data_IF_455495829968
#
_entry.id   IF_455495829968
#
_cell.length_a   1.000
_cell.length_b   1.000
_cell.length_c   1.000
_cell.angle_alpha   90.00
_cell.angle_beta   90.00
_cell.angle_gamma   90.00
#
_symmetry.space_group_name_H-M   'P 1'
#
loop_
_entity.id
_entity.type
_entity.pdbx_description
1 polymer ?
#
# COMPACT_ATOMS: atom_id res chain seq x y z
N UNK A 1 -8.15 -29.98 17.15
CA UNK A 1 -9.39 -29.30 16.45
C UNK A 1 -9.72 -27.98 16.80
N UNK A 2 -8.58 -27.08 16.74
CA UNK A 2 -8.98 -25.65 17.44
C UNK A 2 -8.58 -24.52 16.26
N UNK A 3 -8.21 -24.84 15.52
CA UNK A 3 -7.99 -23.66 14.40
C UNK A 3 -9.05 -22.89 13.64
N UNK A 4 -9.82 -23.03 13.87
CA UNK A 4 -11.19 -22.66 13.39
C UNK A 4 -12.00 -21.71 13.97
N UNK A 5 -11.65 -21.73 15.25
CA UNK A 5 -12.46 -20.90 15.76
C UNK A 5 -11.60 -19.73 16.46
N UNK A 6 -10.19 -19.57 16.11
CA UNK A 6 -9.70 -18.09 16.38
C UNK A 6 -9.25 -17.26 15.12
N UNK A 7 -9.45 -18.07 13.60
CA UNK A 7 -9.18 -17.15 12.63
C UNK A 7 -10.75 -16.29 12.59
N UNK A 8 -11.94 -16.79 13.30
CA UNK A 8 -13.23 -15.85 13.29
C UNK A 8 -13.12 -14.55 14.54
N UNK A 9 -12.27 -15.16 15.41
CA UNK A 9 -12.53 -14.27 16.72
C UNK A 9 -11.67 -13.00 16.41
N UNK A 10 -10.49 -13.20 16.18
CA UNK A 10 -9.41 -12.28 15.78
C UNK A 10 -9.92 -10.61 14.76
N UNK A 11 -10.35 -11.26 13.50
CA UNK A 11 -11.42 -10.34 12.94
C UNK A 11 -12.75 -9.25 13.68
N UNK A 12 -12.99 -9.99 14.01
CA UNK A 12 -14.36 -9.63 15.00
C UNK A 12 -14.20 -8.74 16.09
N UNK A 13 -12.75 -8.90 17.33
CA UNK A 13 -12.16 -8.63 17.70
C UNK A 13 -11.68 -6.91 17.50
N UNK A 14 -11.10 -7.38 16.09
CA UNK A 14 -10.55 -6.03 15.73
C UNK A 14 -11.52 -4.23 15.30
N UNK A 15 -12.85 -5.50 14.44
CA UNK A 15 -13.71 -4.41 14.57
C UNK A 15 -14.27 -3.70 15.44
N UNK A 16 -14.58 -4.68 16.56
CA UNK A 16 -15.28 -4.37 18.04
C UNK A 16 -14.02 -3.06 18.41
N UNK A 17 -13.28 -3.44 18.58
CA UNK A 17 -12.03 -2.41 19.42
C UNK A 17 -11.68 -1.16 18.26
N UNK A 18 -12.26 -0.79 16.94
CA UNK A 18 -12.29 0.37 15.79
C UNK A 18 -13.44 0.94 16.16
N UNK A 19 -15.24 0.18 16.32
CA UNK A 19 -16.04 0.85 16.53
C UNK A 19 -16.04 1.24 17.96
N UNK A 20 -15.69 0.41 18.82
CA UNK A 20 -15.25 1.28 20.51
C UNK A 20 -14.37 2.41 20.26
N UNK A 21 -13.22 2.36 20.08
CA UNK A 21 -12.16 3.87 19.52
C UNK A 21 -13.12 4.78 18.82
N UNK A 22 -13.91 4.77 17.73
CA UNK A 22 -14.66 5.62 17.03
C UNK A 22 -15.84 6.32 18.10
N UNK A 23 -16.42 4.95 18.74
CA UNK A 23 -17.76 5.91 19.49
C UNK A 23 -17.55 6.47 20.28
N UNK A 24 -17.01 5.88 21.26
CA UNK A 24 -16.97 6.02 22.73
C UNK A 24 -15.69 7.37 23.28
N UNK A 25 -15.45 7.84 22.37
CA UNK A 25 -14.27 9.23 22.96
C UNK A 25 -13.16 8.47 23.66
N UNK A 26 -12.72 7.57 23.71
CA UNK A 26 -11.47 6.67 24.65
C UNK A 26 -10.27 7.56 24.85
N UNK A 27 -10.10 8.84 24.16
CA UNK A 27 -9.13 9.51 24.52
C UNK A 27 -9.14 10.70 25.63
N UNK A 28 -10.45 10.26 26.33
CA UNK A 28 -11.13 11.35 27.12
C UNK A 28 -11.10 10.62 28.65
N UNK A 29 -10.96 8.96 28.74
CA UNK A 29 -10.88 7.81 29.48
C UNK A 29 -9.39 8.71 30.02
N UNK A 30 -9.14 8.64 31.71
CA UNK A 30 -7.89 9.01 32.49
C UNK A 30 -7.26 8.05 32.34
N UNK A 31 -5.99 7.83 31.73
CA UNK A 31 -5.10 6.84 31.78
C UNK A 31 -5.11 5.73 30.43
N UNK A 32 -6.27 5.80 29.89
CA UNK A 32 -6.41 4.61 28.63
C UNK A 32 -5.43 4.99 27.43
N UNK A 33 -5.13 6.36 26.96
CA UNK A 33 -4.31 6.43 25.73
C UNK A 33 -2.69 6.16 26.91
N UNK A 34 -2.49 6.13 27.70
CA UNK A 34 -1.02 5.37 28.02
C UNK A 34 -1.14 3.95 28.13
N UNK A 35 -2.37 3.34 28.77
CA UNK A 35 -2.48 1.89 28.45
C UNK A 35 -2.05 1.44 26.92
N UNK A 36 -3.22 2.06 25.66
CA UNK A 36 -2.74 1.84 24.73
C UNK A 36 -1.20 2.26 24.46
N UNK A 37 -0.74 3.11 24.42
CA UNK A 37 0.53 3.26 24.05
C UNK A 37 1.63 2.12 24.52
N UNK A 38 1.26 1.69 25.66
CA UNK A 38 2.44 0.98 26.75
C UNK A 38 1.75 -0.55 25.70
N UNK A 39 0.72 -1.26 25.59
CA UNK A 39 0.63 -2.47 25.05
C UNK A 39 1.22 -2.00 24.02
N UNK A 40 1.13 -1.19 22.88
CA UNK A 40 1.82 -1.10 21.05
C UNK A 40 2.90 -1.66 21.52
N UNK A 41 3.99 -0.48 22.60
CA UNK A 41 5.42 -0.78 22.54
C UNK A 41 5.44 -2.06 22.62
N UNK A 42 4.99 -2.47 24.03
CA UNK A 42 5.27 -4.04 24.34
C UNK A 42 5.11 -5.29 23.17
N UNK A 43 4.29 -4.95 22.21
CA UNK A 43 3.86 -5.53 20.88
C UNK A 43 4.67 -5.40 20.27
N UNK A 44 5.71 -4.51 20.03
CA UNK A 44 6.55 -3.96 19.10
C UNK A 44 7.98 -4.47 19.53
N UNK A 45 7.94 -4.39 20.81
CA UNK A 45 9.11 -4.79 21.07
C UNK A 45 9.19 -6.75 21.39
N UNK A 46 7.76 -6.63 21.66
CA UNK A 46 8.04 -8.50 21.25
C UNK A 46 7.80 -9.16 20.00
N UNK A 47 7.34 -8.51 18.90
CA UNK A 47 7.21 -8.85 17.30
C UNK A 47 8.43 -8.49 16.93
N UNK A 48 9.63 -7.24 17.21
CA UNK A 48 10.97 -7.40 16.83
C UNK A 48 11.63 -8.61 17.44
N UNK A 49 11.47 -8.52 18.64
CA UNK A 49 12.53 -9.18 19.50
C UNK A 49 12.87 -10.53 20.54
N UNK A 50 11.17 -11.26 20.26
CA UNK A 50 10.48 -12.07 21.16
C UNK A 50 10.90 -13.29 20.18
N UNK A 51 10.38 -14.50 21.60
CA UNK A 51 10.80 -16.31 20.72
C UNK A 51 9.98 -16.05 19.47
N UNK A 52 9.74 -17.26 19.11
CA UNK A 52 8.82 -17.47 17.78
C UNK A 52 6.98 -17.14 18.15
N UNK A 53 6.86 -17.68 19.34
CA UNK A 53 5.69 -17.40 20.00
C UNK A 53 5.24 -16.07 20.62
N UNK A 54 5.98 -15.33 21.07
CA UNK A 54 6.32 -13.86 21.38
C UNK A 54 6.06 -13.04 20.16
N UNK A 55 6.62 -13.54 18.89
CA UNK A 55 6.53 -12.56 17.71
C UNK A 55 5.17 -12.77 17.34
N UNK A 56 4.59 -13.92 17.13
CA UNK A 56 3.02 -13.84 16.69
C UNK A 56 2.29 -13.33 17.42
N UNK A 57 2.66 -13.34 18.71
CA UNK A 57 1.46 -12.86 20.02
C UNK A 57 1.71 -10.91 19.51
N UNK A 58 3.02 -10.71 19.92
CA UNK A 58 3.31 -9.36 19.49
C UNK A 58 2.20 -8.84 18.32
N UNK A 59 2.71 -9.48 17.60
CA UNK A 59 2.37 -9.47 15.64
C UNK A 59 0.82 -9.09 15.96
N UNK A 60 -0.02 -10.55 16.48
CA UNK A 60 -1.45 -10.22 16.22
C UNK A 60 -1.93 -9.00 17.57
N UNK A 61 -1.34 -8.37 18.58
CA UNK A 61 -2.12 -7.03 19.63
C UNK A 61 -1.46 -5.89 18.59
N UNK A 62 -0.26 -5.66 18.15
CA UNK A 62 0.19 -5.01 17.52
C UNK A 62 -1.14 -4.41 16.53
N UNK A 63 -1.15 -5.44 15.82
CA UNK A 63 -3.05 -5.51 14.22
C UNK A 63 -3.75 -4.78 15.06
N UNK A 64 -4.59 -5.95 16.66
CA UNK A 64 -5.65 -5.30 17.44
C UNK A 64 -5.35 -4.07 17.53
N UNK A 65 -4.37 -2.93 18.15
CA UNK A 65 -3.68 -1.67 18.30
C UNK A 65 -4.10 -0.88 16.85
N UNK A 66 -3.71 -1.45 15.64
CA UNK A 66 -3.83 -0.64 14.67
C UNK A 66 -5.10 -0.55 14.03
N UNK A 67 -6.20 -1.54 14.40
CA UNK A 67 -7.67 -1.03 14.22
C UNK A 67 -8.19 -0.41 15.49
N UNK A 68 -7.70 -0.58 16.44
CA UNK A 68 -7.97 0.68 17.52
C UNK A 68 -7.79 2.18 17.08
N UNK A 69 -6.36 2.35 16.69
CA UNK A 69 -5.86 3.02 16.07
C UNK A 69 -6.57 3.91 14.82
N UNK A 70 -7.00 2.96 13.91
CA UNK A 70 -7.93 3.48 12.87
C UNK A 70 -9.27 4.09 13.28
N UNK A 71 -9.81 3.60 14.12
CA UNK A 71 -11.37 4.21 14.89
C UNK A 71 -10.90 5.13 15.33
N UNK A 72 -9.54 5.20 16.37
CA UNK A 72 -9.71 6.53 17.35
C UNK A 72 -9.54 7.97 16.27
N UNK A 73 -8.20 7.52 15.36
CA UNK A 73 -7.82 8.77 14.23
C UNK A 73 -9.18 9.61 13.32
N UNK A 74 -9.63 8.67 12.97
CA UNK A 74 -10.89 9.02 12.86
C UNK A 74 -11.70 9.95 13.17
N UNK A 75 -11.42 10.21 14.40
CA UNK A 75 -12.24 10.75 15.13
C UNK A 75 -11.93 12.07 15.77
N UNK A 76 -10.17 11.84 16.69
CA UNK A 76 -9.49 12.74 17.59
C UNK A 76 -8.11 12.24 16.68
N UNK A 77 -7.56 13.57 15.88
CA UNK A 77 -6.13 14.37 15.72
C UNK A 77 -5.55 15.23 16.23
N UNK A 78 -4.99 14.66 17.56
CA UNK A 78 -4.26 16.26 18.26
C UNK A 78 -3.40 15.57 19.00
N UNK A 79 -3.22 16.35 20.18
CA UNK A 79 -1.94 15.95 21.33
C UNK A 79 -2.00 14.56 21.92
N UNK A 80 -3.36 14.38 21.83
CA UNK A 80 -3.42 13.11 23.01
C UNK A 80 -3.13 11.74 22.32
N UNK A 81 -3.00 11.77 21.01
CA UNK A 81 -2.69 10.45 19.96
C UNK A 81 -1.36 10.74 19.11
N UNK A 82 -0.20 11.69 19.84
CA UNK A 82 1.01 12.13 19.40
C UNK A 82 1.48 11.21 19.52
N UNK A 83 1.84 10.31 21.44
CA UNK A 83 2.79 9.40 21.41
C UNK A 83 1.99 7.63 20.56
N UNK A 84 1.18 7.32 20.40
CA UNK A 84 0.27 6.51 19.57
C UNK A 84 1.18 6.75 18.01
N UNK A 85 0.99 7.70 17.79
CA UNK A 85 1.32 7.75 16.49
C UNK A 85 2.67 8.07 16.13
N UNK A 86 4.06 8.07 17.28
CA UNK A 86 5.16 7.96 17.23
C UNK A 86 5.52 6.53 17.11
N UNK A 87 4.72 5.82 17.81
CA UNK A 87 4.64 4.33 18.31
C UNK A 87 4.25 3.72 17.02
N UNK A 88 3.44 3.94 16.32
CA UNK A 88 2.76 3.57 15.12
C UNK A 88 3.64 4.05 13.89
N UNK A 89 4.52 5.24 13.85
CA UNK A 89 5.66 4.96 13.23
C UNK A 89 7.10 4.31 13.14
N UNK A 90 6.94 3.93 13.85
CA UNK A 90 8.32 2.70 14.46
C UNK A 90 8.08 1.33 14.19
N UNK A 91 6.46 0.66 13.47
CA UNK A 91 6.57 -0.34 13.25
C UNK A 91 6.70 -1.18 12.24
N UNK A 92 7.19 -0.15 10.96
CA UNK A 92 8.17 -0.79 10.08
C UNK A 92 8.97 -1.23 10.21
N UNK A 93 9.88 -0.77 11.33
CA UNK A 93 11.26 -1.04 11.93
C UNK A 93 11.14 -2.48 12.59
N UNK A 94 9.75 -2.71 13.28
CA UNK A 94 9.61 -4.35 13.51
C UNK A 94 9.87 -5.42 13.08
N UNK A 95 8.75 -5.19 11.62
CA UNK A 95 8.62 -6.54 11.38
C UNK A 95 7.16 -6.20 9.74
N UNK A 96 7.48 -6.48 8.45
CA UNK A 96 7.20 -6.17 7.41
C UNK A 96 5.68 -6.25 7.41
N UNK A 97 5.25 -7.10 8.12
CA UNK A 97 3.72 -7.46 8.70
C UNK A 97 2.63 -6.27 9.44
N UNK A 98 3.61 -5.79 10.54
CA UNK A 98 3.29 -4.49 10.90
C UNK A 98 3.33 -3.34 10.31
N UNK A 99 4.18 -3.48 9.21
CA UNK A 99 4.25 -2.50 8.27
C UNK A 99 3.04 -2.57 7.14
N UNK A 100 2.73 -3.49 6.52
CA UNK A 100 1.48 -3.40 5.82
C UNK A 100 0.42 -3.52 6.85
N UNK A 101 0.40 -3.98 8.19
CA UNK A 101 -0.98 -4.17 8.62
C UNK A 101 -1.61 -2.11 9.13
N UNK A 102 -0.52 -1.32 8.84
CA UNK A 102 -0.71 0.26 8.72
C UNK A 102 -1.99 0.35 8.04
N UNK A 103 -2.56 -0.30 7.09
CA UNK A 103 -3.09 0.34 5.89
C UNK A 103 -4.79 0.51 6.61
N UNK A 104 -4.83 -0.87 7.87
CA UNK A 104 -5.85 -0.86 8.25
C UNK A 104 -6.61 0.60 8.48
N UNK A 105 -5.38 1.66 9.12
CA UNK A 105 -5.72 3.30 10.01
C UNK A 105 -6.27 3.99 8.51
N UNK A 106 -6.20 4.16 7.53
CA UNK A 106 -6.66 4.68 6.00
C UNK A 106 -7.89 3.51 5.59
N UNK A 107 -7.65 2.85 5.22
CA UNK A 107 -8.53 1.83 4.56
C UNK A 107 -9.88 1.80 5.04
N UNK A 108 -11.12 2.07 3.96
CA UNK A 108 -12.43 1.84 3.85
C UNK A 108 -12.96 0.57 4.76
N UNK A 109 -13.41 1.50 6.31
CA UNK A 109 -13.96 0.64 7.10
C UNK A 109 -15.43 0.63 7.15
N UNK A 110 -16.50 -0.10 6.51
CA UNK A 110 -17.82 -0.19 6.89
C UNK A 110 -18.80 -0.27 7.92
N UNK A 111 -18.03 -0.46 8.93
CA UNK A 111 -18.33 -0.94 10.19
C UNK A 111 -17.92 0.30 10.64
N UNK A 112 -17.09 1.09 10.49
CA UNK A 112 -16.80 2.24 11.52
C UNK A 112 -17.41 3.75 10.20
N UNK A 113 -17.61 3.74 9.02
CA UNK A 113 -17.42 4.74 8.10
C UNK A 113 -19.17 4.74 8.29
N UNK A 114 -20.25 3.45 8.39
CA UNK A 114 -21.55 3.67 7.84
C UNK A 114 -22.37 2.92 8.86
N UNK A 115 -21.55 2.77 10.13
CA UNK A 115 -22.68 2.56 11.07
C UNK A 115 -23.05 3.75 12.22
N UNK A 116 -24.08 3.64 12.82
CA UNK A 116 -25.02 4.38 13.44
C UNK A 116 -23.77 5.10 14.36
N UNK A 117 -23.73 6.48 15.15
CA UNK A 117 -23.06 6.81 15.90
C UNK A 117 -21.59 6.97 15.38
N UNK A 118 -21.38 6.09 14.28
CA UNK A 118 -19.77 7.02 13.57
C UNK A 118 -19.41 8.51 13.73
N UNK A 119 -18.25 8.36 13.74
CA UNK A 119 -17.95 10.28 13.95
C UNK A 119 -16.33 10.15 13.08
N UNK A 120 -16.30 10.90 11.76
CA UNK A 120 -15.45 11.14 11.08
C UNK A 120 -15.26 12.70 11.28
N UNK A 121 -14.07 13.53 11.36
CA UNK A 121 -13.73 14.68 11.29
C UNK A 121 -13.25 14.91 9.88
N UNK A 122 -13.57 15.89 9.18
CA UNK A 122 -13.39 16.57 7.95
C UNK A 122 -12.05 16.11 7.00
N UNK A 123 -10.98 16.58 8.39
CA UNK A 123 -9.50 16.67 8.13
C UNK A 123 -8.71 15.54 8.47
N UNK A 124 -9.12 14.43 9.00
CA UNK A 124 -8.71 13.28 9.79
C UNK A 124 -7.45 12.59 8.88
N UNK A 125 -7.68 12.37 7.25
CA UNK A 125 -7.01 11.96 6.78
C UNK A 125 -5.90 12.97 6.40
N UNK A 126 -5.99 14.23 6.46
CA UNK A 126 -4.87 15.28 5.90
C UNK A 126 -3.78 15.17 7.43
N UNK A 127 -4.65 14.84 8.69
CA UNK A 127 -3.83 14.85 10.23
C UNK A 127 -3.17 13.29 9.89
N UNK A 128 -3.52 12.16 9.44
CA UNK A 128 -3.21 11.21 9.33
C UNK A 128 -1.58 11.19 8.43
N UNK A 129 -1.60 11.95 7.42
CA UNK A 129 -0.65 11.95 6.24
C UNK A 129 0.25 12.82 6.39
N UNK A 130 -0.10 13.81 7.73
CA UNK A 130 1.06 14.82 8.01
C UNK A 130 1.91 14.41 9.24
N UNK A 131 1.13 14.17 9.75
CA UNK A 131 1.90 13.34 11.22
C UNK A 131 2.23 11.97 11.30
N UNK A 132 1.86 11.26 10.40
CA UNK A 132 2.23 9.50 10.12
C UNK A 132 3.01 9.54 8.62
N UNK A 133 2.17 9.57 8.02
CA UNK A 133 2.67 9.41 6.54
C UNK A 133 4.17 10.40 6.00
N UNK A 134 3.67 11.29 6.06
CA UNK A 134 4.59 12.21 5.27
C UNK A 134 6.20 12.12 6.33
N UNK A 135 6.15 11.69 7.35
CA UNK A 135 7.34 11.43 8.15
C UNK A 135 8.08 9.60 7.60
N UNK A 136 6.97 8.99 7.30
CA UNK A 136 7.47 7.79 6.52
C UNK A 136 8.30 7.77 5.07
N UNK A 137 7.48 8.77 4.01
CA UNK A 137 8.00 8.87 2.96
C UNK A 137 9.48 9.29 3.09
N UNK A 138 10.34 10.32 3.86
CA UNK A 138 11.88 10.45 3.82
C UNK A 138 12.39 9.05 4.31
N UNK A 139 11.89 8.53 5.42
CA UNK A 139 12.36 6.65 5.57
C UNK A 139 12.50 5.82 4.59
N UNK A 140 11.54 5.96 4.04
CA UNK A 140 11.57 5.08 2.48
C UNK A 140 12.52 5.83 1.60
N UNK A 141 12.76 6.48 1.74
CA UNK A 141 13.92 7.50 0.81
C UNK A 141 14.94 7.43 1.37
N UNK A 142 15.20 7.22 2.63
CA UNK A 142 16.53 7.65 3.21
C UNK A 142 17.66 6.45 2.34
N UNK A 143 18.86 7.10 2.87
CA UNK A 143 20.31 6.13 2.58
C UNK A 143 20.66 5.49 3.55
N UNK A 144 19.97 5.97 4.97
CA UNK A 144 20.95 5.53 6.02
C UNK A 144 20.22 4.48 6.74
N UNK A 145 18.94 3.94 6.05
CA UNK A 145 18.78 2.88 6.39
C UNK A 145 18.62 1.60 5.66
N UNK A 146 19.04 0.57 6.36
CA UNK A 146 18.87 -1.18 5.81
C UNK A 146 18.08 -1.42 4.28
N UNK A 147 18.03 -2.00 3.49
CA UNK A 147 17.49 -2.23 2.94
C UNK A 147 16.07 -2.61 2.51
N UNK A 148 15.97 -3.34 3.95
CA UNK A 148 14.21 -4.21 4.14
C UNK A 148 14.07 -3.18 5.27
N UNK A 149 14.30 -2.38 5.90
CA UNK A 149 13.43 -1.52 6.43
C UNK A 149 12.90 -0.41 5.76
N UNK A 150 14.27 0.17 4.76
CA UNK A 150 13.49 1.04 3.53
C UNK A 150 12.20 0.59 2.96
N UNK A 151 12.24 -0.84 2.58
CA UNK A 151 10.86 -1.58 1.85
C UNK A 151 9.90 -1.68 3.11
N UNK A 152 10.05 -2.06 4.26
CA UNK A 152 9.13 -1.63 4.90
C UNK A 152 8.37 -0.60 4.73
N UNK A 153 9.16 0.21 5.13
CA UNK A 153 8.63 1.96 5.41
C UNK A 153 8.06 2.15 3.46
N UNK A 154 8.47 1.71 2.62
CA UNK A 154 7.82 1.70 1.26
C UNK A 154 6.37 1.82 1.29
N UNK A 155 6.54 0.37 1.27
CA UNK A 155 5.10 -0.76 1.28
C UNK A 155 4.15 0.17 2.21
N UNK A 156 4.62 0.09 3.31
CA UNK A 156 3.73 1.26 4.16
C UNK A 156 2.95 2.38 4.01
N UNK A 157 3.94 3.31 3.01
CA UNK A 157 3.65 4.70 2.45
C UNK A 157 2.28 4.46 1.53
N UNK A 158 2.83 3.61 0.26
CA UNK A 158 2.04 3.13 -0.56
C UNK A 158 0.22 2.69 0.06
N UNK A 159 0.50 1.56 0.88
CA UNK A 159 -0.90 0.48 1.31
C UNK A 159 -1.45 1.75 1.77
N UNK A 160 -0.83 2.97 2.75
CA UNK A 160 -1.81 3.78 3.38
C UNK A 160 -1.97 4.85 2.60
N UNK A 161 -1.56 5.61 1.65
CA UNK A 161 -1.91 6.50 0.48
C UNK A 161 -3.03 5.97 -0.25
N UNK A 162 -2.77 4.59 -1.10
CA UNK A 162 -3.89 4.21 -1.90
C UNK A 162 -5.51 4.90 -1.35
N UNK A 163 -5.55 4.76 -0.09
CA UNK A 163 -6.82 4.77 0.32
C UNK A 163 -7.51 6.72 0.07
N UNK A 164 -6.11 7.22 0.25
CA UNK A 164 -6.08 8.82 0.13
C UNK A 164 -6.62 9.50 -0.95
N UNK A 165 -7.00 10.95 -1.23
CA UNK A 165 -7.27 11.56 -2.02
C UNK A 165 -6.00 12.07 -2.56
N UNK A 166 -5.45 12.20 -3.99
CA UNK A 166 -5.06 12.83 -4.36
C UNK A 166 -4.38 14.52 -3.77
N UNK A 167 -5.09 15.60 -3.89
CA UNK A 167 -5.09 16.43 -3.07
C UNK A 167 -4.41 16.53 -1.64
N UNK A 168 -4.05 15.44 -0.60
CA UNK A 168 -3.64 14.94 0.55
C UNK A 168 -2.37 14.94 0.20
N UNK A 169 -1.53 14.42 -0.49
CA UNK A 169 -0.22 13.83 -0.62
C UNK A 169 0.36 14.74 -2.26
N UNK A 170 -0.47 15.84 -2.34
CA UNK A 170 0.20 16.25 -4.13
C UNK A 170 1.69 16.90 -3.71
N UNK A 171 1.89 17.49 -2.94
CA UNK A 171 3.04 17.88 -2.69
C UNK A 171 4.44 17.51 -2.88
N UNK A 172 4.04 15.82 -2.31
CA UNK A 172 4.74 15.01 -2.16
C UNK A 172 4.59 14.10 -3.21
N UNK A 173 4.17 13.72 -4.71
CA UNK A 173 3.88 12.75 -5.30
C UNK A 173 4.50 12.14 -5.96
N UNK A 174 5.89 13.40 -6.39
CA UNK A 174 7.11 12.76 -7.10
C UNK A 174 7.69 11.99 -6.33
N UNK A 175 8.01 11.94 -4.88
CA UNK A 175 8.33 10.97 -4.51
C UNK A 175 8.17 10.08 -3.40
N UNK A 176 6.03 9.96 -3.48
CA UNK A 176 5.73 8.72 -3.76
C UNK A 176 5.78 8.11 -4.72
N UNK A 177 5.86 8.42 -5.66
CA UNK A 177 6.05 8.04 -7.56
C UNK A 177 7.33 7.20 -7.30
N UNK A 178 8.18 7.83 -6.58
CA UNK A 178 9.70 7.07 -7.10
C UNK A 178 9.48 6.14 -6.05
N UNK A 179 8.74 5.72 -4.51
CA UNK A 179 8.74 5.12 -3.90
C UNK A 179 7.96 3.76 -4.67
N UNK A 180 6.79 4.01 -5.65
CA UNK A 180 6.07 3.47 -5.99
C UNK A 180 6.77 2.63 -6.89
N UNK A 181 7.22 3.14 -7.71
CA UNK A 181 8.08 2.83 -8.71
C UNK A 181 9.25 1.56 -8.32
N UNK A 182 10.37 2.08 -7.45
CA UNK A 182 11.37 1.15 -6.74
C UNK A 182 10.29 -0.31 -6.21
N UNK A 183 9.33 -0.13 -5.32
CA UNK A 183 8.59 -0.89 -4.54
C UNK A 183 8.23 -2.46 -5.94
N UNK A 184 7.45 -1.54 -6.63
CA UNK A 184 7.08 -2.62 -8.08
C UNK A 184 8.35 -3.12 -8.71
N UNK A 185 9.53 -2.66 -8.63
CA UNK A 185 10.90 -3.47 -8.92
C UNK A 185 11.84 -4.58 -8.15
N UNK A 186 11.03 -4.55 -6.71
CA UNK A 186 11.44 -5.35 -5.54
C UNK A 186 10.74 -6.36 -5.50
N UNK A 187 9.38 -5.99 -5.43
CA UNK A 187 8.44 -7.27 -4.57
C UNK A 187 7.69 -8.08 -6.00
N UNK A 188 7.51 -7.61 -7.23
CA UNK A 188 7.27 -8.10 -8.37
C UNK A 188 5.70 -8.53 -8.09
N UNK A 189 5.00 -9.36 -9.11
CA UNK A 189 3.04 -9.67 -8.82
C UNK A 189 3.13 -9.98 -7.48
N UNK A 190 2.19 -9.24 -6.62
CA UNK A 190 1.77 -9.28 -5.65
C UNK A 190 0.74 -8.31 -4.77
N UNK A 191 0.23 -8.35 -3.86
CA UNK A 191 -0.70 -6.97 -3.27
C UNK A 191 -0.07 -6.14 -3.43
N UNK A 192 1.06 -6.01 -2.62
CA UNK A 192 2.04 -4.96 -2.51
C UNK A 192 2.29 -3.83 -3.89
N UNK A 193 2.42 -4.84 -5.08
CA UNK A 193 2.82 -4.41 -6.25
C UNK A 193 1.44 -3.46 -6.55
N UNK A 194 0.28 -4.02 -6.48
CA UNK A 194 -1.05 -3.71 -6.50
C UNK A 194 -1.13 -2.80 -5.91
N UNK A 195 -0.92 -2.25 -5.00
CA UNK A 195 -1.24 -1.20 -3.85
C UNK A 195 -0.24 0.19 -4.74
N UNK A 196 1.25 -0.42 -5.29
CA UNK A 196 1.93 0.58 -5.66
C UNK A 196 0.92 1.15 -7.13
N UNK A 197 0.94 0.59 -7.89
CA UNK A 197 0.27 0.18 -9.29
C UNK A 197 -1.23 1.55 -8.96
N UNK A 198 -1.90 0.98 -7.94
CA UNK A 198 -2.69 1.96 -7.63
C UNK A 198 -2.71 3.19 -7.59
N UNK A 199 -1.34 3.74 -6.54
CA UNK A 199 -1.48 4.78 -6.39
C UNK A 199 -0.21 5.48 -8.13
N UNK A 200 0.23 4.85 -8.30
CA UNK A 200 0.73 5.44 -9.38
C UNK A 200 -0.30 5.98 -10.67
N UNK A 201 -1.14 4.77 -10.72
CA UNK A 201 -2.52 5.13 -11.69
C UNK A 201 -3.13 6.56 -11.31
N UNK A 202 -3.33 6.79 -9.64
CA UNK A 202 -3.92 7.82 -9.25
C UNK A 202 -3.30 8.86 -9.81
N UNK A 203 -1.33 9.00 -9.10
CA UNK A 203 -0.79 10.87 -9.76
C UNK A 203 -0.73 10.75 -10.73
N UNK A 204 -0.61 9.44 -12.18
CA UNK A 204 -0.66 9.86 -13.61
C UNK A 204 -2.27 10.68 -13.98
N UNK A 205 -2.78 10.19 -13.52
CA UNK A 205 -4.41 10.62 -14.02
C UNK A 205 -4.45 12.13 -13.14
N UNK A 206 -3.80 12.45 -12.33
CA UNK A 206 -3.84 13.98 -11.63
C UNK A 206 -2.64 14.33 -11.95
N UNK A 207 -1.50 13.97 -11.92
CA UNK A 207 -0.38 15.24 -11.98
C UNK A 207 0.68 14.10 -13.49
N UNK A 208 0.08 14.24 -14.29
CA UNK A 208 0.92 13.62 -15.35
C UNK A 208 2.33 14.13 -15.76
N UNK A 209 2.72 15.45 -15.78
CA UNK A 209 3.78 15.63 -15.79
C UNK A 209 5.41 15.09 -14.31
N UNK A 210 3.82 14.75 -13.90
CA UNK A 210 5.19 14.16 -12.76
C UNK A 210 5.54 12.73 -12.58
N UNK A 211 5.27 12.22 -13.96
CA UNK A 211 5.32 10.76 -14.25
C UNK A 211 6.15 10.84 -15.76
N UNK A 212 6.45 11.79 -16.12
CA UNK A 212 7.25 11.63 -17.24
C UNK A 212 8.69 11.39 -17.56
N UNK A 213 9.27 12.04 -16.37
CA UNK A 213 10.63 11.70 -16.14
C UNK A 213 11.22 10.31 -15.76
N UNK A 214 9.67 9.68 -15.69
CA UNK A 214 9.78 7.92 -15.04
C UNK A 214 9.43 7.21 -15.85
N UNK A 215 8.99 7.02 -17.43
CA UNK A 215 8.33 6.96 -18.14
C UNK A 215 8.79 5.50 -18.57
N UNK A 216 9.94 5.32 -18.77
CA UNK A 216 10.68 4.39 -19.33
C UNK A 216 10.67 3.23 -17.62
N UNK A 217 11.23 3.76 -16.99
CA UNK A 217 10.97 3.03 -15.67
C UNK A 217 9.52 2.43 -15.59
N UNK A 218 8.48 3.05 -15.89
CA UNK A 218 6.51 3.01 -15.36
C UNK A 218 6.38 1.85 -16.95
N UNK A 219 6.70 2.07 -17.88
CA UNK A 219 6.59 0.90 -19.02
C UNK A 219 7.34 -0.42 -18.81
N UNK A 220 8.41 -0.19 -18.32
CA UNK A 220 9.36 -1.72 -18.12
C UNK A 220 8.35 -2.52 -16.95
N UNK A 221 8.10 -1.91 -15.88
CA UNK A 221 7.53 -2.29 -14.94
C UNK A 221 5.56 -2.81 -15.23
N UNK A 222 5.33 -1.82 -15.83
CA UNK A 222 3.99 -2.82 -16.09
C UNK A 222 3.80 -3.78 -17.44
N UNK A 223 4.81 -3.67 -18.38
CA UNK A 223 4.94 -4.82 -19.28
C UNK A 223 6.03 -5.77 -18.77
N UNK A 224 6.66 -5.73 -17.14
CA UNK A 224 6.89 -6.94 -17.18
C UNK A 224 6.22 -7.90 -16.24
N UNK A 225 4.70 -7.22 -15.35
CA UNK A 225 3.67 -7.46 -14.99
C UNK A 225 2.82 -8.04 -16.07
N UNK A 226 2.56 -7.94 -17.19
CA UNK A 226 2.19 -8.41 -18.28
C UNK A 226 2.47 -9.99 -18.74
N UNK A 227 3.93 -10.21 -18.45
CA UNK A 227 4.34 -10.88 -18.88
C UNK A 227 4.37 -12.29 -17.88
N UNK A 228 3.73 -13.23 -18.80
CA UNK A 228 3.57 -13.92 -18.11
C UNK A 228 4.68 -15.73 -18.00
N UNK A 229 5.74 -15.78 -18.59
CA UNK A 229 7.17 -16.55 -18.58
C UNK A 229 7.99 -16.43 -17.26
N UNK A 230 8.79 -17.08 -17.11
CA UNK A 230 9.69 -17.46 -15.97
C UNK A 230 10.44 -16.11 -15.92
N UNK A 231 10.98 -15.72 -16.96
CA UNK A 231 11.36 -14.74 -17.24
C UNK A 231 11.16 -13.14 -16.42
N UNK A 232 10.06 -13.30 -16.18
CA UNK A 232 9.09 -12.31 -15.74
C UNK A 232 9.24 -11.99 -14.69
N UNK A 233 9.95 -12.45 -13.52
CA UNK A 233 9.65 -12.79 -12.00
C UNK A 233 10.85 -11.21 -11.80
N UNK A 234 10.85 -10.28 -11.59
CA UNK A 234 11.86 -9.31 -11.34
C UNK A 234 12.77 -10.27 -9.78
N UNK A 235 13.80 -9.97 -10.70
CA UNK A 235 15.02 -10.52 -9.62
C UNK A 235 14.82 -10.16 -8.31
N UNK A 236 14.54 -10.98 -7.76
CA UNK A 236 14.22 -10.81 -6.50
C UNK A 236 15.97 -10.09 -5.28
N UNK A 237 15.82 -9.52 -4.67
CA UNK A 237 17.32 -8.69 -4.31
C UNK A 237 17.13 -9.84 -3.67
N UNK A 238 18.84 -10.36 -3.41
CA UNK A 238 19.30 -11.25 -2.13
C UNK A 238 19.25 -10.90 -1.04
N UNK A 239 19.25 -10.26 -0.48
CA UNK A 239 18.74 -9.72 0.82
C UNK A 239 17.26 -9.62 1.45
N UNK A 240 16.68 -9.93 0.30
CA UNK A 240 15.05 -9.91 0.67
C UNK A 240 14.41 -11.22 1.27
N UNK A 241 14.10 -11.62 2.21
CA UNK A 241 13.74 -12.79 2.80
C UNK A 241 12.82 -13.28 2.35
N UNK A 242 13.44 -14.72 2.09
CA UNK A 242 12.08 -15.68 1.25
C UNK A 242 10.55 -15.59 1.38
N UNK A 243 10.12 -15.56 3.24
CA UNK A 243 9.17 -15.41 3.80
C UNK A 243 8.10 -14.29 3.34
N UNK A 244 9.30 -12.93 3.07
CA UNK A 244 8.83 -12.04 2.73
C UNK A 244 7.59 -11.77 1.33
N UNK A 245 6.45 -11.27 1.99
CA UNK A 245 5.07 -11.28 1.14
C UNK A 245 4.43 -13.23 0.93
N UNK A 246 5.42 -14.15 1.63
CA UNK A 246 5.06 -15.15 1.06
C UNK A 246 3.69 -16.26 0.98
N UNK A 247 2.40 -15.37 1.85
CA UNK A 247 1.11 -16.14 1.94
C UNK A 247 0.40 -14.95 0.56
N UNK A 248 0.92 -14.34 0.11
CA UNK A 248 0.29 -13.42 -0.93
C UNK A 248 0.86 -13.26 -2.53
N UNK A 249 1.25 -14.58 -2.91
CA UNK A 249 2.51 -14.42 -4.14
C UNK A 249 1.66 -15.14 -5.20
N UNK A 250 0.61 -16.01 -4.85
CA UNK A 250 -0.03 -17.10 -5.81
C UNK A 250 -1.48 -17.05 -6.04
N UNK A 251 -1.63 -15.83 -5.13
CA UNK A 251 -3.52 -15.45 -5.76
C UNK A 251 -3.53 -14.96 -7.35
N UNK A 252 -4.26 -15.92 -8.03
CA UNK A 252 -4.43 -15.50 -9.74
C UNK A 252 -5.57 -14.20 -9.33
N UNK A 253 -6.29 -14.18 -8.83
CA UNK A 253 -6.81 -12.92 -8.38
C UNK A 253 -5.99 -10.99 -8.09
N UNK A 254 -5.26 -11.55 -7.86
CA UNK A 254 -4.14 -10.31 -7.40
C UNK A 254 -2.97 -10.15 -8.71
N UNK A 255 -3.03 -11.49 -9.26
CA UNK A 255 -1.96 -11.12 -10.44
C UNK A 255 -3.03 -10.97 -11.56
N UNK A 256 -4.41 -11.31 -11.65
CA UNK A 256 -5.23 -10.47 -12.95
C UNK A 256 -5.28 -8.85 -12.36
N UNK A 257 -5.64 -8.51 -11.31
CA UNK A 257 -5.59 -7.12 -10.72
C UNK A 257 -4.03 -6.35 -11.16
N UNK A 258 -2.81 -7.10 -10.89
CA UNK A 258 -2.05 -6.05 -11.35
C UNK A 258 -1.98 -6.16 -12.70
N UNK A 259 -1.93 -6.80 -13.88
CA UNK A 259 -2.38 -6.70 -15.02
C UNK A 259 -3.20 -5.99 -15.68
N UNK A 260 -4.49 -6.03 -14.73
CA UNK A 260 -5.69 -5.30 -15.10
C UNK A 260 -5.05 -3.52 -14.69
N UNK A 261 -4.65 -2.90 -13.79
CA UNK A 261 -3.93 -1.91 -13.86
C UNK A 261 -3.07 -1.35 -14.33
N UNK A 262 -2.17 -2.46 -14.72
CA UNK A 262 -1.05 -2.14 -15.54
C UNK A 262 -1.21 -1.80 -17.46
N UNK A 263 -2.41 -2.37 -17.77
CA UNK A 263 -2.93 -2.50 -18.79
C UNK A 263 -3.21 -0.90 -19.17
N UNK A 264 -4.40 -0.46 -17.43
CA UNK A 264 -5.10 0.84 -17.67
C UNK A 264 -4.29 2.01 -17.79
N UNK A 265 -3.13 1.92 -16.75
CA UNK A 265 -1.83 2.71 -16.92
C UNK A 265 -0.98 2.96 -18.41
N UNK A 266 -0.70 1.54 -18.99
CA UNK A 266 -0.14 1.91 -20.23
C UNK A 266 -1.16 2.25 -21.33
N UNK A 267 -2.40 1.72 -21.40
CA UNK A 267 -3.36 2.11 -22.27
C UNK A 267 -3.70 3.77 -22.06
N UNK A 268 -3.77 4.32 -20.85
CA UNK A 268 -3.94 5.52 -20.90
C UNK A 268 -3.39 6.52 -20.64
N UNK A 269 -1.95 6.07 -21.14
CA UNK A 269 -0.10 7.52 -21.58
C UNK A 269 -0.83 8.06 -22.88
N UNK A 270 -1.30 7.50 -24.45
CA UNK A 270 -1.82 8.50 -24.90
C UNK A 270 -2.41 8.99 -25.24
N UNK A 271 -3.34 9.32 -23.97
CA UNK A 271 -4.36 10.12 -23.67
C UNK A 271 -3.72 11.18 -23.29
N UNK A 272 -2.77 11.12 -22.25
CA UNK A 272 -2.33 11.76 -20.90
C UNK A 272 -1.04 12.58 -21.39
N UNK A 273 -0.09 12.43 -21.92
CA UNK A 273 1.24 12.36 -22.24
C UNK A 273 1.13 12.69 -23.70
N UNK A 274 2.42 13.92 -24.19
CA UNK A 274 2.15 14.42 -25.24
C UNK A 274 3.09 13.54 -26.40
N UNK A 275 2.42 13.59 -27.95
CA UNK A 275 2.83 12.12 -28.67
C UNK A 275 4.28 12.30 -28.68
N UNK A 276 4.97 13.22 -28.93
CA UNK A 276 6.01 13.16 -29.08
C UNK A 276 7.56 12.10 -28.01
N UNK A 277 6.84 12.75 -26.96
CA UNK A 277 7.25 11.58 -25.82
C UNK A 277 7.57 10.66 -25.79
N UNK A 278 6.13 9.89 -26.31
CA UNK A 278 5.56 8.21 -26.59
C UNK A 278 6.10 7.96 -28.06
N UNK A 279 7.07 8.56 -28.65
CA UNK A 279 6.71 7.70 -30.23
C UNK A 279 8.22 7.48 -29.35
N UNK A 280 8.81 7.39 -28.94
CA UNK A 280 10.06 6.80 -28.59
C UNK A 280 10.25 5.34 -27.91
N UNK A 281 9.04 5.55 -27.10
CA UNK A 281 8.65 3.91 -26.45
C UNK A 281 7.47 3.07 -27.48
N UNK A 282 6.87 4.06 -28.25
CA UNK A 282 5.79 2.95 -28.63
C UNK A 282 6.19 1.79 -29.55
N UNK A 283 7.23 1.48 -30.47
CA UNK A 283 7.36 0.11 -30.88
C UNK A 283 7.72 -1.01 -29.39
N UNK A 284 7.92 -0.91 -28.61
CA UNK A 284 8.32 -1.80 -27.79
C UNK A 284 6.98 -1.70 -27.22
N UNK A 285 6.13 -0.90 -26.72
CA UNK A 285 4.81 -0.76 -26.10
C UNK A 285 3.75 -1.76 -27.22
N UNK A 286 3.73 -1.30 -28.02
CA UNK A 286 3.26 -2.28 -29.18
C UNK A 286 3.36 -3.57 -29.22
N UNK A 287 4.21 -4.27 -28.86
CA UNK A 287 5.00 -5.51 -29.25
C UNK A 287 4.73 -5.99 -27.96
N UNK A 288 4.78 -5.31 -26.69
CA UNK A 288 4.11 -5.91 -25.32
C UNK A 288 2.93 -6.36 -25.25
N UNK A 289 2.27 -5.72 -25.73
CA UNK A 289 0.55 -5.03 -25.82
C UNK A 289 -0.10 -6.23 -26.43
N UNK A 290 0.84 -6.68 -27.72
CA UNK A 290 0.78 -7.67 -28.56
C UNK A 290 1.13 -8.96 -28.32
N UNK A 291 1.43 -9.51 -27.19
CA UNK A 291 1.77 -10.20 -26.24
C UNK A 291 0.88 -10.68 -25.22
N UNK A 292 0.60 -9.48 -24.51
CA UNK A 292 -0.54 -9.33 -23.53
C UNK A 292 -2.30 -9.51 -23.88
N UNK A 293 -2.12 -9.41 -25.70
CA UNK A 293 -3.55 -10.00 -26.21
C UNK A 293 -3.45 -11.61 -26.35
N UNK A 294 -2.69 -12.15 -25.81
CA UNK A 294 -2.52 -13.72 -25.21
C UNK A 294 -2.54 -14.26 -23.86
N UNK A 295 -3.27 -13.39 -23.13
CA UNK A 295 -2.94 -13.64 -21.55
C UNK A 295 -3.91 -14.20 -21.38
N UNK A 296 -4.00 -15.00 -20.17
CA UNK A 296 -4.85 -16.71 -19.55
C UNK A 296 -6.02 -15.08 -19.54
N UNK A 297 -6.07 -14.93 -18.89
CA UNK A 297 -7.21 -13.90 -18.29
C UNK A 297 -7.73 -13.07 -19.47
N UNK A 298 -9.55 -13.32 -19.94
CA UNK A 298 -10.37 -12.68 -20.59
C UNK A 298 -10.29 -11.20 -20.58
N UNK A 299 -10.57 -10.34 -19.31
CA UNK A 299 -10.34 -9.25 -19.54
C UNK A 299 -8.99 -8.52 -19.48
N UNK A 300 -7.94 -9.15 -19.31
CA UNK A 300 -6.88 -8.21 -19.51
C UNK A 300 -6.42 -8.43 -21.29
N UNK A 301 -6.85 -9.59 -22.00
CA UNK A 301 -7.07 -9.82 -23.42
C UNK A 301 -7.59 -8.66 -24.01
N UNK A 302 -8.63 -8.47 -23.49
CA UNK A 302 -9.44 -7.40 -24.11
C UNK A 302 -9.34 -5.79 -23.71
N UNK A 303 -8.47 -5.60 -22.88
CA UNK A 303 -8.05 -4.02 -22.54
C UNK A 303 -6.92 -4.22 -23.01
N UNK A 304 -5.93 -5.22 -23.51
CA UNK A 304 -4.63 -5.05 -24.42
C UNK A 304 -5.10 -5.20 -25.92
N UNK A 305 -5.64 -5.04 -26.41
CA UNK A 305 -6.40 -5.26 -27.61
C UNK A 305 -7.08 -3.81 -27.80
N UNK A 306 -7.38 -3.15 -26.88
CA UNK A 306 -7.97 -1.72 -26.60
C UNK A 306 -6.55 -0.83 -26.68
N UNK A 307 -5.99 -0.67 -25.55
CA UNK A 307 -4.70 -0.32 -25.47
C UNK A 307 -4.03 -0.24 -26.66
N UNK A 308 -3.61 -1.26 -27.44
CA UNK A 308 -3.11 -1.41 -28.63
C UNK A 308 -3.07 -0.64 -29.74
N UNK A 309 -5.04 -0.90 -29.90
CA UNK A 309 -5.90 0.20 -31.04
C UNK A 309 -5.06 1.72 -30.30
N UNK A 310 -5.24 1.97 -29.23
CA UNK A 310 -4.59 3.65 -29.03
C UNK A 310 -3.53 3.79 -29.38
N UNK A 311 -2.61 3.12 -29.01
CA UNK A 311 -1.04 3.02 -29.20
C UNK A 311 -0.74 3.10 -31.00
N UNK A 312 -1.54 2.50 -31.68
CA UNK A 312 -0.85 2.17 -33.17
C UNK A 312 -1.72 3.78 -33.81
N UNK A 313 -2.30 4.70 -33.17
CA UNK A 313 -3.01 5.69 -34.03
C UNK A 313 -2.18 6.73 -33.45
N UNK A 314 -0.77 6.97 -32.96
CA UNK A 314 0.01 7.71 -32.47
C UNK A 314 0.82 7.90 -33.81
N UNK A 315 0.22 9.42 -33.96
CA UNK A 315 1.10 10.01 -35.42
C UNK A 315 2.12 10.95 -35.14
#
# INVERSE_FOLDING_TARGET
>A
MSGQGDAVRLPVMRATLAVLANKYQLEKLDGMMGTIEQHLKAALEQAANGTSEDRRRGLDQGLAVFALAGGLLRRCTGKQTQGLLRLLLRAPECTDLLGRGLEVITAPQPFVTDSVGSVQKPLWMQKVYVDLVKPMIGRASSETHRPPVKTNFGVAVLLLVKHMEFPIYEEDSGAILRIALSMSQIMGTGPDAQAALQVVKNILVEAPDTVQDHLASLIKICTGLLSTGPASTPRRPPWLPKEYAAAALDDAEVRAGCGRLALEIIGGLPLMLETRILLTCAPRVLRELAAACGHGSRDVRKMARLARATWSNLK
#
